data_IF_131477578105
#
_entry.id   IF_131477578105
#
_cell.length_a   1.000
_cell.length_b   1.000
_cell.length_c   1.000
_cell.angle_alpha   90.00
_cell.angle_beta   90.00
_cell.angle_gamma   90.00
#
_symmetry.space_group_name_H-M   'P 1'
#
loop_
_entity.id
_entity.type
_entity.pdbx_description
1 polymer ?
#
# COMPACT_ATOMS: atom_id res chain seq x y z
N UNK A 1 -18.72 -1.60 36.43
CA UNK A 1 -17.63 -1.36 36.41
C UNK A 1 -17.01 -2.26 35.37
N UNK A 2 -16.29 -1.41 34.43
CA UNK A 2 -15.71 -1.89 33.12
C UNK A 2 -14.58 -3.19 33.69
N UNK A 3 -14.43 -4.45 32.85
CA UNK A 3 -13.88 -5.13 32.96
C UNK A 3 -13.36 -5.76 31.52
N UNK A 4 -13.54 -5.37 30.83
CA UNK A 4 -12.87 -6.17 29.20
C UNK A 4 -12.84 -4.37 28.75
N UNK A 5 -11.92 -3.85 29.13
CA UNK A 5 -10.93 -2.59 28.50
C UNK A 5 -10.51 -3.36 27.04
N UNK A 6 -11.71 -3.28 25.71
CA UNK A 6 -10.54 -3.50 24.52
C UNK A 6 -9.79 -2.77 24.46
N UNK A 7 -9.08 -3.44 23.58
CA UNK A 7 -7.63 -3.23 23.04
C UNK A 7 -8.13 -2.22 21.90
N UNK A 8 -8.38 -1.17 21.91
CA UNK A 8 -8.76 -0.14 21.22
C UNK A 8 -7.32 -0.16 20.19
N UNK A 9 -7.52 -0.57 19.38
CA UNK A 9 -6.13 -1.26 18.20
C UNK A 9 -5.24 -0.36 18.05
N UNK A 10 -4.14 -0.14 19.08
CA UNK A 10 -3.15 0.95 19.05
C UNK A 10 -2.74 1.10 17.70
N UNK A 11 -2.54 0.52 16.78
CA UNK A 11 -2.34 0.15 15.76
C UNK A 11 -3.62 0.76 14.55
N UNK A 12 -4.62 1.01 15.05
CA UNK A 12 -5.63 1.71 14.00
C UNK A 12 -6.05 3.09 14.14
N UNK A 13 -4.72 3.65 14.78
CA UNK A 13 -4.58 5.14 14.99
C UNK A 13 -3.41 5.84 14.69
N UNK A 14 -2.59 4.60 14.12
CA UNK A 14 -1.17 5.00 13.85
C UNK A 14 -0.86 5.89 12.31
N UNK A 15 -0.71 6.44 12.12
CA UNK A 15 -0.44 7.50 10.45
C UNK A 15 0.96 6.82 10.60
N UNK A 16 0.97 5.72 9.44
CA UNK A 16 1.94 5.25 8.55
C UNK A 16 2.49 5.89 6.78
N UNK A 17 3.90 5.48 6.51
CA UNK A 17 3.87 5.31 5.43
C UNK A 17 3.79 3.91 4.48
N UNK A 18 3.13 3.63 3.21
CA UNK A 18 3.16 2.55 2.26
C UNK A 18 3.57 2.70 1.29
N UNK A 19 3.70 1.70 0.73
CA UNK A 19 4.10 1.81 -1.03
C UNK A 19 3.67 0.35 -1.37
N UNK A 20 3.24 0.65 -3.12
CA UNK A 20 2.95 -0.65 -3.33
C UNK A 20 4.12 -0.69 -5.00
N UNK A 21 4.49 -1.90 -5.37
CA UNK A 21 5.45 -1.84 -6.37
C UNK A 21 4.48 -3.01 -7.34
N UNK A 22 4.59 -2.27 -8.50
CA UNK A 22 3.96 -2.58 -8.88
C UNK A 22 5.03 -3.32 -10.87
N UNK A 23 5.01 -4.31 -10.91
CA UNK A 23 5.96 -4.75 -11.54
C UNK A 23 5.59 -5.65 -13.05
N UNK A 24 5.25 -4.41 -13.99
CA UNK A 24 4.42 -4.94 -15.21
C UNK A 24 5.76 -5.22 -16.41
N UNK A 25 5.43 -6.29 -17.52
CA UNK A 25 6.22 -6.46 -18.20
C UNK A 25 7.06 -5.31 -19.31
N UNK A 26 5.53 -4.28 -19.47
CA UNK A 26 6.24 -2.62 -20.45
C UNK A 26 6.71 -1.75 -18.87
N UNK A 27 6.60 -1.86 -17.88
CA UNK A 27 6.79 -0.46 -16.74
C UNK A 27 6.90 -1.31 -15.30
N UNK A 28 7.21 -0.64 -15.06
CA UNK A 28 7.91 -1.48 -13.17
C UNK A 28 7.42 0.04 -12.89
N UNK A 29 6.34 0.26 -11.74
CA UNK A 29 5.67 1.22 -11.18
C UNK A 29 5.26 1.20 -9.52
N UNK A 30 6.05 2.47 -9.21
CA UNK A 30 5.73 2.36 -7.33
C UNK A 30 5.09 3.64 -7.06
N UNK A 31 3.85 3.13 -6.17
CA UNK A 31 3.65 3.96 -6.04
C UNK A 31 3.43 4.82 -3.92
N UNK A 32 3.50 5.40 -3.34
CA UNK A 32 4.30 5.94 -2.20
C UNK A 32 2.83 6.75 -1.28
N UNK A 33 1.93 6.27 -0.75
CA UNK A 33 1.19 6.93 0.51
C UNK A 33 1.23 6.58 1.73
N UNK A 34 0.70 7.92 2.36
CA UNK A 34 0.49 8.28 3.56
C UNK A 34 -0.82 7.54 4.06
N UNK A 35 -0.48 6.76 5.08
CA UNK A 35 -2.16 6.77 5.98
C UNK A 35 -2.56 7.49 6.93
N UNK A 36 -3.86 7.75 6.97
CA UNK A 36 -4.18 8.27 8.03
C UNK A 36 -5.45 7.99 8.70
N UNK A 37 -5.83 7.79 10.03
CA UNK A 37 -6.88 7.21 10.32
C UNK A 37 -8.18 7.39 9.90
N UNK A 38 -9.20 7.02 9.59
CA UNK A 38 -10.60 7.23 9.20
C UNK A 38 -11.40 6.40 9.76
N UNK A 39 -12.73 7.28 10.11
CA UNK A 39 -13.82 7.20 10.55
C UNK A 39 -14.19 5.82 9.55
N UNK A 40 -15.07 4.79 10.26
CA UNK A 40 -15.81 3.71 9.62
C UNK A 40 -16.51 4.27 8.76
N UNK A 41 -16.58 3.19 7.25
CA UNK A 41 -17.39 3.95 6.29
C UNK A 41 -18.35 2.40 5.65
N UNK A 42 -19.51 2.38 5.40
CA UNK A 42 -20.40 1.85 4.93
C UNK A 42 -20.05 1.34 3.27
N UNK A 43 -19.07 1.91 2.83
CA UNK A 43 -18.99 1.56 1.09
C UNK A 43 -17.92 0.95 1.32
N UNK A 44 -17.07 0.59 2.53
CA UNK A 44 -15.90 -0.34 2.37
C UNK A 44 -15.47 -0.57 3.77
N UNK A 45 -15.96 -1.81 4.29
CA UNK A 45 -16.49 -2.23 6.09
C UNK A 45 -15.08 -2.46 6.07
N UNK A 46 -14.39 -2.34 7.36
CA UNK A 46 -13.48 -2.78 7.87
C UNK A 46 -12.06 -1.75 7.55
N UNK A 47 -12.35 -1.13 7.05
CA UNK A 47 -10.83 0.21 6.00
C UNK A 47 -10.97 1.15 7.54
N UNK A 48 -9.51 0.58 7.74
CA UNK A 48 -9.05 1.76 9.13
C UNK A 48 -8.54 3.13 8.76
N UNK A 49 -8.13 2.98 7.11
CA UNK A 49 -7.19 4.71 7.03
C UNK A 49 -7.57 4.86 5.59
N UNK A 50 -7.36 6.41 5.62
CA UNK A 50 -7.34 6.59 3.89
C UNK A 50 -5.84 6.80 3.85
N UNK A 51 -6.14 6.77 2.54
CA UNK A 51 -4.74 6.82 1.94
C UNK A 51 -4.16 8.06 1.03
N UNK A 52 -3.33 8.99 1.25
CA UNK A 52 -2.89 10.14 0.33
C UNK A 52 -1.63 9.66 -0.53
N UNK A 53 -1.79 9.82 -1.78
CA UNK A 53 -0.42 9.91 -2.32
C UNK A 53 0.49 10.82 -2.34
N UNK A 54 1.88 10.60 -1.65
CA UNK A 54 2.69 11.45 -1.41
C UNK A 54 3.81 11.53 -2.30
N UNK A 55 3.69 10.02 -3.80
CA UNK A 55 4.87 10.34 -4.74
C UNK A 55 4.53 8.79 -5.58
N UNK A 56 5.23 9.03 -6.86
CA UNK A 56 5.05 7.79 -7.90
C UNK A 56 6.31 7.41 -8.47
N UNK A 57 6.71 6.92 -8.68
CA UNK A 57 7.94 6.75 -9.39
C UNK A 57 7.78 5.43 -10.56
N UNK A 58 7.96 5.83 -11.44
CA UNK A 58 7.90 4.78 -12.74
C UNK A 58 9.09 4.60 -13.90
N UNK A 59 9.77 3.43 -14.55
CA UNK A 59 10.51 3.08 -15.63
C UNK A 59 9.98 2.37 -16.30
N UNK A 60 10.70 2.45 -17.83
CA UNK A 60 10.46 0.67 -18.74
C UNK A 60 10.63 -0.71 -18.21
N UNK A 61 10.02 -1.07 -18.17
CA UNK A 61 10.59 -2.67 -17.71
C UNK A 61 11.66 -3.37 -19.01
N UNK A 62 12.37 -3.31 -18.67
CA UNK A 62 13.47 -4.42 -19.87
C UNK A 62 14.09 -5.88 -19.57
N UNK A 63 13.74 -6.29 -17.79
CA UNK A 63 14.13 -7.67 -17.37
C UNK A 63 12.70 -8.48 -17.25
N UNK A 64 11.29 -7.87 -17.67
CA UNK A 64 9.91 -8.81 -17.22
C UNK A 64 9.25 -8.86 -18.79
N UNK A 65 8.79 -9.88 -18.76
CA UNK A 65 7.98 -10.71 -20.25
C UNK A 65 6.83 -11.78 -19.36
N UNK A 66 5.68 -11.39 -19.66
CA UNK A 66 4.36 -12.15 -19.36
C UNK A 66 4.65 -12.35 -17.63
N UNK A 67 4.87 -11.34 -16.99
CA UNK A 67 4.91 -11.43 -15.85
C UNK A 67 5.98 -12.51 -15.15
N UNK A 68 6.65 -12.97 -15.64
CA UNK A 68 8.12 -13.51 -15.18
C UNK A 68 9.07 -12.65 -15.60
N UNK A 69 10.27 -12.50 -14.86
CA UNK A 69 11.84 -11.85 -14.93
C UNK A 69 12.54 -13.24 -15.80
N UNK A 70 12.65 -12.78 -16.89
CA UNK A 70 13.33 -13.47 -18.09
C UNK A 70 14.85 -12.95 -18.21
N UNK A 71 15.47 -11.49 -17.39
CA UNK A 71 17.04 -11.31 -17.53
C UNK A 71 16.60 -10.15 -16.36
N UNK A 72 17.65 -11.36 -14.86
CA UNK A 72 17.60 -10.47 -13.47
C UNK A 72 18.24 -9.60 -13.76
N UNK A 73 19.54 -9.21 -14.36
CA UNK A 73 20.44 -8.03 -14.39
C UNK A 73 19.88 -6.83 -15.26
N UNK A 74 18.75 -6.89 -16.05
CA UNK A 74 18.02 -5.83 -16.83
C UNK A 74 16.41 -5.63 -15.63
N UNK A 75 16.46 -6.37 -15.00
CA UNK A 75 14.99 -6.26 -14.34
C UNK A 75 15.23 -5.15 -13.36
#
# INVERSE_FOLDING_TARGET
>A
MSWLGGQKDVSSARSGVVTVLDIGSTKICCIIGRLKPCAESERLPGRTHQVRVIGIGHQKSLGVKSGAVIDLDAA
#
